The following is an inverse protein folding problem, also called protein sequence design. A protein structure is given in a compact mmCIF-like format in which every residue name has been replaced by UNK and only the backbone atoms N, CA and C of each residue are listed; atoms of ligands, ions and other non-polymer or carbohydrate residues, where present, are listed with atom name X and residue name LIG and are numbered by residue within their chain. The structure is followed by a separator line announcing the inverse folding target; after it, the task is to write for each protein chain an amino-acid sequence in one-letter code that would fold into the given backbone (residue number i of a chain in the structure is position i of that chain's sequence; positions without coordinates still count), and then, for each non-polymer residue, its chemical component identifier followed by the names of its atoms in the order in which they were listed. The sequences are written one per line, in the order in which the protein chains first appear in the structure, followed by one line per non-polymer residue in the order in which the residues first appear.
data_IF_306482177152
#
_entry.id   IF_306482177152
#
_cell.length_a   1.000
_cell.length_b   1.000
_cell.length_c   1.000
_cell.angle_alpha   90.00
_cell.angle_beta   90.00
_cell.angle_gamma   90.00
#
_symmetry.space_group_name_H-M   'P 1'
#
loop_
_entity.id
_entity.type
_entity.pdbx_description
1 polymer ?
#
# COMPACT_ATOMS: atom_id res chain seq x y z
N UNK A 1 -14.00 56.83 -29.11
CA UNK A 1 -12.88 55.70 -28.42
C UNK A 1 -13.77 54.95 -28.19
N UNK A 2 -13.84 53.38 -29.02
CA UNK A 2 -13.66 52.34 -28.95
C UNK A 2 -12.94 51.21 -29.27
N UNK A 3 -13.36 49.86 -28.21
CA UNK A 3 -12.37 48.55 -28.50
C UNK A 3 -11.89 48.00 -26.83
N UNK A 4 -12.26 47.16 -26.61
CA UNK A 4 -12.41 45.71 -26.98
C UNK A 4 -12.37 44.72 -25.79
N UNK A 5 -13.24 44.22 -25.41
CA UNK A 5 -12.70 43.66 -24.67
C UNK A 5 -12.04 42.12 -25.13
N UNK A 6 -11.05 41.49 -24.10
CA UNK A 6 -10.84 40.31 -24.82
C UNK A 6 -10.33 39.37 -23.77
N UNK A 7 -11.24 38.32 -23.29
CA UNK A 7 -11.54 36.88 -22.76
C UNK A 7 -9.80 36.18 -23.56
N UNK A 8 -9.33 36.03 -22.62
CA UNK A 8 -8.04 35.04 -22.66
C UNK A 8 -8.42 33.71 -21.78
N UNK A 9 -9.47 32.85 -21.99
CA UNK A 9 -9.05 31.43 -20.77
C UNK A 9 -8.04 30.31 -21.16
N UNK A 10 -7.34 30.53 -20.24
CA UNK A 10 -5.59 29.86 -20.03
C UNK A 10 -6.37 28.36 -20.03
N UNK A 11 -6.66 27.73 -20.54
CA UNK A 11 -6.53 26.25 -20.72
C UNK A 11 -6.42 25.70 -19.20
N UNK A 12 -6.67 24.95 -18.90
CA UNK A 12 -6.60 23.72 -17.84
C UNK A 12 -5.76 22.74 -19.06
N UNK A 13 -4.37 22.32 -19.08
CA UNK A 13 -4.00 21.74 -19.35
C UNK A 13 -4.04 20.35 -18.48
N UNK A 14 -4.93 19.24 -19.58
CA UNK A 14 -5.14 18.34 -19.11
C UNK A 14 -3.83 16.95 -18.89
N UNK A 15 -3.48 16.91 -17.48
CA UNK A 15 -2.41 15.93 -17.48
C UNK A 15 -3.01 14.35 -17.88
N UNK A 16 -2.30 14.14 -18.72
CA UNK A 16 -2.64 12.59 -19.53
C UNK A 16 -2.48 11.54 -18.64
N UNK A 17 -3.54 11.20 -18.66
CA UNK A 17 -3.79 9.41 -17.93
C UNK A 17 -3.02 8.16 -18.58
N UNK A 18 -2.03 8.52 -18.20
CA UNK A 18 -1.63 7.24 -19.01
C UNK A 18 -2.23 6.02 -18.90
N UNK A 19 -2.35 5.22 -19.93
CA UNK A 19 -2.91 4.21 -19.86
C UNK A 19 -2.45 2.95 -19.33
N UNK A 20 -2.59 2.73 -18.13
CA UNK A 20 -1.98 1.37 -17.33
C UNK A 20 -2.08 0.23 -17.41
N UNK A 21 -1.11 -0.70 -18.91
CA UNK A 21 -1.90 -1.77 -18.91
C UNK A 21 -2.69 -2.40 -17.79
N UNK A 22 -3.28 -4.04 -17.98
CA UNK A 22 -4.09 -4.59 -17.45
C UNK A 22 -3.97 -5.06 -16.08
N UNK A 23 -2.99 -4.54 -15.12
CA UNK A 23 -2.50 -4.31 -13.66
C UNK A 23 -3.99 -3.81 -12.78
N UNK A 24 -4.67 -4.94 -12.07
CA UNK A 24 -5.69 -4.15 -10.95
C UNK A 24 -4.86 -3.73 -9.72
N UNK A 25 -5.06 -2.54 -9.45
CA UNK A 25 -4.52 -2.17 -8.09
C UNK A 25 -5.41 -1.60 -7.01
N UNK A 26 -4.83 -2.70 -5.50
CA UNK A 26 -5.73 -2.45 -4.54
C UNK A 26 -4.98 -1.72 -3.62
N UNK A 27 -6.35 -0.68 -2.94
CA UNK A 27 -5.68 0.05 -1.99
C UNK A 27 -5.79 -1.02 -0.48
N UNK A 28 -5.21 -0.43 0.04
CA UNK A 28 -4.72 -1.48 1.90
C UNK A 28 -4.15 -0.35 2.60
N UNK A 29 -5.17 -0.35 3.94
CA UNK A 29 -4.87 0.12 5.09
C UNK A 29 -4.07 -0.55 5.62
N UNK A 30 -3.05 -0.19 6.51
CA UNK A 30 -1.93 -1.21 7.19
C UNK A 30 -1.88 -0.86 8.73
N UNK A 31 -2.20 -0.98 9.90
CA UNK A 31 -1.87 -0.45 10.84
C UNK A 31 -0.23 -0.85 11.13
N UNK A 32 0.58 -0.24 11.44
CA UNK A 32 1.88 -0.06 11.91
C UNK A 32 2.11 0.15 13.95
N UNK A 33 2.93 -0.42 14.61
CA UNK A 33 3.69 -0.02 15.48
C UNK A 33 4.56 1.33 15.72
N UNK A 34 5.02 2.00 16.15
CA UNK A 34 5.43 3.70 15.72
C UNK A 34 7.32 2.96 15.40
N UNK A 35 7.34 1.98 15.79
CA UNK A 35 8.89 1.24 15.30
C UNK A 35 8.93 0.51 14.11
N UNK A 36 8.32 -0.03 13.97
CA UNK A 36 7.75 -0.87 12.62
C UNK A 36 7.48 0.64 11.62
N UNK A 37 6.90 1.79 11.74
CA UNK A 37 6.62 2.44 10.75
C UNK A 37 7.81 3.89 10.24
N UNK A 38 8.42 4.06 11.60
CA UNK A 38 10.09 4.84 11.70
C UNK A 38 11.26 4.08 10.70
N UNK A 39 10.99 2.58 11.15
CA UNK A 39 11.89 1.20 10.07
C UNK A 39 11.65 1.51 8.16
N UNK A 40 10.44 1.47 8.44
CA UNK A 40 9.65 1.87 7.07
C UNK A 40 10.40 3.06 6.16
N UNK A 41 9.85 4.03 7.16
CA UNK A 41 10.11 5.41 6.79
C UNK A 41 11.64 5.35 6.11
N UNK A 42 12.59 5.31 7.21
CA UNK A 42 13.99 4.83 7.21
C UNK A 42 14.55 4.29 5.40
N UNK A 43 14.17 3.23 5.64
CA UNK A 43 14.45 2.30 4.40
C UNK A 43 13.58 3.15 3.16
N UNK A 44 12.84 4.08 3.65
CA UNK A 44 12.12 4.63 1.89
C UNK A 44 12.96 5.56 1.35
N UNK A 45 13.43 6.20 2.68
CA UNK A 45 14.41 7.66 2.47
C UNK A 45 15.68 7.18 1.81
N UNK A 46 16.33 6.31 2.67
CA UNK A 46 18.05 5.60 1.79
C UNK A 46 17.44 4.97 0.60
N UNK A 47 16.58 4.81 0.40
CA UNK A 47 16.57 3.52 -1.08
C UNK A 47 15.50 4.85 -2.32
N UNK A 48 15.16 6.49 -1.95
CA UNK A 48 14.81 6.97 -2.42
C UNK A 48 13.08 6.74 -3.46
N UNK A 49 12.40 6.15 -2.00
CA UNK A 49 11.52 5.09 -2.80
C UNK A 49 10.34 5.83 -2.09
N UNK A 50 9.04 5.26 -1.96
CA UNK A 50 7.61 5.26 -1.85
C UNK A 50 7.33 4.28 -0.42
N UNK A 51 6.79 4.83 0.63
CA UNK A 51 6.64 3.55 1.69
C UNK A 51 6.05 2.94 0.77
N UNK A 52 4.79 3.06 0.03
CA UNK A 52 3.96 1.47 -0.47
C UNK A 52 4.90 0.63 -1.55
N UNK A 53 6.40 1.14 -1.74
CA UNK A 53 6.99 0.27 -2.47
C UNK A 53 7.78 -0.35 -1.70
N UNK A 54 8.07 0.29 -0.62
CA UNK A 54 8.71 -0.71 0.71
C UNK A 54 8.00 -1.63 0.94
N UNK A 55 6.34 -1.55 1.28
CA UNK A 55 5.68 -2.47 1.89
C UNK A 55 5.51 -3.16 0.53
N UNK A 56 5.42 -3.43 -0.69
CA UNK A 56 5.33 -3.97 -1.80
C UNK A 56 6.70 -5.23 -1.56
N UNK A 57 7.75 -4.83 -1.11
CA UNK A 57 8.58 -5.83 -1.51
C UNK A 57 8.91 -6.06 -0.37
N UNK A 58 8.23 -5.70 0.77
CA UNK A 58 8.70 -6.39 2.27
C UNK A 58 7.60 -8.00 1.96
N UNK A 59 6.27 -7.53 1.48
CA UNK A 59 5.43 -8.48 1.31
C UNK A 59 5.46 -9.55 0.30
N UNK A 60 6.67 -9.58 -0.98
CA UNK A 60 6.79 -10.13 -2.00
C UNK A 60 7.94 -10.74 -1.55
N UNK A 61 8.94 -10.73 -0.64
CA UNK A 61 9.67 -11.34 0.44
C UNK A 61 9.18 -12.48 1.04
N UNK A 62 8.31 -11.90 1.63
CA UNK A 62 7.72 -12.70 3.38
C UNK A 62 6.83 -14.42 2.35
N UNK A 63 6.09 -13.62 1.12
CA UNK A 63 5.58 -14.63 0.57
C UNK A 63 6.13 -15.33 -0.48
N UNK A 64 7.63 -15.20 -0.97
CA UNK A 64 8.36 -15.64 -1.40
C UNK A 64 9.11 -16.73 -0.68
N UNK A 65 9.49 -16.20 0.64
CA UNK A 65 10.13 -17.72 1.52
C UNK A 65 9.06 -18.56 1.64
N UNK A 66 8.95 -19.49 1.43
CA UNK A 66 8.04 -20.85 1.68
C UNK A 66 7.95 -20.87 3.14
N UNK A 67 6.90 -20.29 3.70
CA UNK A 67 6.35 -20.39 5.28
C UNK A 67 7.15 -21.79 5.68
N UNK A 68 7.97 -21.75 6.92
CA UNK A 68 8.42 -22.56 7.57
C UNK A 68 7.47 -22.95 8.76
N UNK A 69 6.09 -22.29 8.56
CA UNK A 69 5.06 -21.68 9.69
C UNK A 69 3.52 -22.17 9.18
N UNK A 70 3.34 -22.90 8.55
CA UNK A 70 2.06 -23.02 8.13
C UNK A 70 1.49 -24.38 8.50
N UNK A 71 1.85 -24.76 9.98
CA UNK A 71 1.69 -25.84 10.63
C UNK A 71 1.38 -25.56 12.04
N UNK A 72 1.13 -24.01 12.42
CA UNK A 72 0.58 -23.51 13.65
C UNK A 72 -0.57 -22.67 13.45
N UNK A 73 -1.54 -23.60 13.02
CA UNK A 73 -3.02 -23.49 13.20
C UNK A 73 -4.44 -24.53 12.65
N UNK A 74 -3.94 -25.23 14.25
CA UNK A 74 -4.65 -26.78 14.15
C UNK A 74 -4.87 -26.58 15.62
N UNK A 75 -5.63 -26.45 16.48
CA UNK A 75 -5.60 -26.50 17.38
C UNK A 75 -6.87 -25.28 18.57
N UNK A 76 -7.90 -26.02 18.28
CA UNK A 76 -9.41 -25.57 18.90
C UNK A 76 -9.32 -25.73 20.13
N UNK A 77 -9.64 -25.18 20.69
CA UNK A 77 -9.87 -25.31 22.27
C UNK A 77 -11.24 -26.08 22.39
N UNK A 78 -11.04 -27.49 22.60
CA UNK A 78 -11.95 -28.34 23.27
C UNK A 78 -12.02 -28.24 24.80
N UNK A 79 -12.75 -27.22 25.00
CA UNK A 79 -13.28 -27.26 26.71
C UNK A 79 -14.04 -28.52 27.10
N UNK A 80 -13.06 -29.25 27.47
CA UNK A 80 -14.23 -30.57 28.49
C UNK A 80 -14.82 -29.60 29.73
N UNK A 81 -15.67 -29.33 29.78
CA UNK A 81 -16.97 -29.25 30.49
C UNK A 81 -17.20 -30.56 31.14
N UNK A 82 -16.90 -31.22 32.53
CA UNK A 82 -17.00 -32.42 33.25
C UNK A 82 -18.09 -31.81 33.91
N UNK A 83 -18.97 -31.94 33.75
CA UNK A 83 -20.75 -32.27 34.28
C UNK A 83 -20.55 -33.29 34.96
N UNK A 84 -21.37 -33.52 36.26
CA UNK A 84 -21.19 -34.94 36.91
C UNK A 84 -20.49 -35.08 37.50
#
# INVERSE_FOLDING_TARGET
MKRSKRSASRSRSGRAVVSRSSKREFRTSVILTETQFKRVREVARENDASIAWVLRQAVDRYLETPSAGSAQQRGKPQGKTKER
#
